data_IF_309073908558
#
_entry.id   IF_309073908558
#
_cell.length_a   1.000
_cell.length_b   1.000
_cell.length_c   1.000
_cell.angle_alpha   90.00
_cell.angle_beta   90.00
_cell.angle_gamma   90.00
#
_symmetry.space_group_name_H-M   'P 1'
#
loop_
_entity.id
_entity.type
_entity.pdbx_description
1 polymer ?
#
# COMPACT_ATOMS: atom_id res chain seq x y z
N UNK A 1 -89.97 10.72 13.52
CA UNK A 1 -88.66 10.89 14.65
C UNK A 1 -87.27 11.31 13.70
N UNK A 2 -87.52 12.00 13.50
CA UNK A 2 -86.19 13.21 13.49
C UNK A 2 -85.15 12.73 14.20
N UNK A 3 -84.03 12.33 13.03
CA UNK A 3 -82.86 13.65 13.11
C UNK A 3 -81.94 13.67 14.15
N UNK A 4 -80.97 12.87 14.07
CA UNK A 4 -79.75 12.90 14.53
C UNK A 4 -78.53 14.10 13.77
N UNK A 5 -78.50 15.29 14.27
CA UNK A 5 -77.30 15.75 13.57
C UNK A 5 -76.11 15.83 14.49
N UNK A 6 -75.11 15.31 14.34
CA UNK A 6 -73.71 15.87 15.03
C UNK A 6 -72.82 16.37 13.65
N UNK A 7 -72.65 18.00 14.51
CA UNK A 7 -72.10 18.99 13.68
C UNK A 7 -70.56 18.62 13.86
N UNK A 8 -69.64 18.97 12.17
CA UNK A 8 -68.62 18.97 11.73
C UNK A 8 -67.52 19.44 12.78
N UNK A 9 -66.35 19.31 12.93
CA UNK A 9 -65.13 19.97 13.36
C UNK A 9 -63.87 19.62 12.18
N UNK A 10 -63.92 20.64 11.69
CA UNK A 10 -63.08 20.44 10.38
C UNK A 10 -61.35 21.05 11.16
N UNK A 11 -60.16 20.22 10.85
CA UNK A 11 -59.24 20.54 11.46
C UNK A 11 -58.10 20.08 9.99
N UNK A 12 -57.47 21.51 9.39
CA UNK A 12 -56.98 21.66 8.20
C UNK A 12 -55.68 20.61 8.55
N UNK A 13 -55.53 19.49 7.61
CA UNK A 13 -54.39 18.75 7.73
C UNK A 13 -53.56 19.40 6.39
N UNK A 14 -52.48 20.42 6.68
CA UNK A 14 -51.31 20.96 5.89
C UNK A 14 -50.80 19.72 5.63
N UNK A 15 -50.76 19.57 4.02
CA UNK A 15 -50.16 18.33 3.37
C UNK A 15 -48.96 18.69 2.75
N UNK A 16 -47.70 18.64 3.51
CA UNK A 16 -46.41 18.45 3.82
C UNK A 16 -46.51 17.65 2.06
N UNK A 17 -45.60 18.18 0.93
CA UNK A 17 -45.47 17.61 -0.32
C UNK A 17 -43.85 18.02 0.17
N UNK A 18 -43.65 16.59 0.68
CA UNK A 18 -42.03 16.15 0.74
C UNK A 18 -41.80 15.61 -0.68
N UNK A 19 -41.85 16.40 -1.68
CA UNK A 19 -40.84 16.02 -2.63
C UNK A 19 -39.85 15.16 -2.55
N UNK A 20 -40.08 14.16 -2.87
CA UNK A 20 -39.09 12.67 -2.96
C UNK A 20 -37.90 13.26 -4.32
N UNK A 21 -36.70 13.63 -3.61
CA UNK A 21 -35.78 13.90 -4.12
C UNK A 21 -35.65 12.57 -4.53
N UNK A 22 -35.55 11.52 -5.28
CA UNK A 22 -34.81 10.52 -5.81
C UNK A 22 -32.81 10.65 -5.66
N UNK A 23 -32.63 9.40 -4.61
CA UNK A 23 -31.44 9.40 -4.42
C UNK A 23 -30.84 9.72 -5.89
N UNK A 24 -29.76 11.19 -6.45
CA UNK A 24 -28.48 10.69 -7.75
C UNK A 24 -28.14 9.43 -7.29
N UNK A 25 -28.28 8.49 -8.19
CA UNK A 25 -27.62 7.09 -8.00
C UNK A 25 -26.13 7.27 -8.09
N UNK A 26 -26.07 7.13 -7.23
CA UNK A 26 -24.34 6.17 -6.75
C UNK A 26 -23.68 5.47 -7.92
N UNK A 27 -23.32 5.86 -8.83
CA UNK A 27 -22.86 5.12 -10.18
C UNK A 27 -21.78 4.04 -9.18
N UNK A 28 -22.83 2.58 -9.17
CA UNK A 28 -22.02 1.51 -8.68
C UNK A 28 -20.62 1.40 -9.72
N UNK A 29 -19.34 2.05 -8.60
CA UNK A 29 -18.32 2.07 -9.15
C UNK A 29 -17.96 0.02 -9.65
N UNK A 30 -17.78 0.48 -11.17
CA UNK A 30 -17.32 -1.17 -11.77
C UNK A 30 -16.14 -1.26 -10.74
N UNK A 31 -16.09 -2.79 -10.09
CA UNK A 31 -15.14 -3.28 -9.57
C UNK A 31 -13.45 -2.47 -10.80
N UNK A 32 -12.52 -2.27 -9.86
CA UNK A 32 -11.29 -2.84 -10.50
C UNK A 32 -11.12 -3.78 -11.45
N UNK A 33 -10.41 -3.92 -12.53
CA UNK A 33 -10.07 -5.22 -13.24
C UNK A 33 -8.63 -5.92 -12.66
N UNK A 34 -9.26 -7.23 -12.55
CA UNK A 34 -7.88 -8.00 -12.02
C UNK A 34 -6.09 -7.77 -12.41
N UNK A 35 -5.67 -7.71 -11.54
CA UNK A 35 -4.05 -7.41 -11.89
C UNK A 35 -3.07 -8.57 -13.27
N UNK A 36 -3.73 -9.60 -13.01
CA UNK A 36 -3.19 -10.70 -14.10
C UNK A 36 -2.09 -11.02 -13.72
N UNK A 37 -0.84 -11.07 -14.49
CA UNK A 37 0.28 -11.89 -13.56
C UNK A 37 1.41 -10.74 -13.68
N UNK A 38 1.88 -10.24 -12.62
CA UNK A 38 3.19 -9.18 -12.23
C UNK A 38 3.77 -10.35 -11.14
N UNK A 39 5.41 -9.71 -11.43
CA UNK A 39 6.33 -10.32 -10.52
C UNK A 39 6.89 -9.58 -9.22
N UNK A 40 6.52 -9.27 -8.03
CA UNK A 40 7.17 -8.85 -7.18
C UNK A 40 8.32 -9.03 -6.86
N UNK A 41 9.72 -8.05 -6.83
CA UNK A 41 11.18 -8.48 -6.61
C UNK A 41 12.09 -7.39 -5.95
N UNK A 42 12.86 -8.00 -5.69
CA UNK A 42 13.99 -6.64 -5.05
C UNK A 42 15.63 -7.06 -5.35
N UNK A 43 16.42 -6.51 -4.72
CA UNK A 43 17.96 -6.49 -4.66
C UNK A 43 18.14 -6.92 -3.07
N UNK A 44 19.52 -8.21 -2.64
CA UNK A 44 19.84 -8.32 -1.47
C UNK A 44 19.87 -6.78 -1.12
N UNK A 45 20.11 -6.20 0.07
CA UNK A 45 20.45 -5.70 1.00
C UNK A 45 22.24 -5.27 1.11
N UNK A 46 22.28 -4.27 0.20
CA UNK A 46 24.04 -3.71 0.65
C UNK A 46 24.64 -2.70 1.03
N UNK A 47 25.49 -2.58 1.42
CA UNK A 47 26.28 -1.21 1.35
C UNK A 47 26.71 -0.10 0.51
N UNK A 48 25.79 0.82 0.39
CA UNK A 48 26.02 1.67 -0.24
C UNK A 48 27.84 2.16 -0.72
N UNK A 49 28.47 1.83 -1.88
CA UNK A 49 29.63 3.01 -2.02
C UNK A 49 29.72 4.11 -1.87
N UNK A 50 28.56 5.13 -1.41
CA UNK A 50 28.68 6.58 -1.56
C UNK A 50 28.90 6.47 0.47
N UNK A 51 29.66 7.51 0.50
CA UNK A 51 29.38 8.08 1.69
C UNK A 51 28.60 9.06 2.81
N UNK A 52 28.07 8.67 3.78
CA UNK A 52 28.28 7.97 5.03
C UNK A 52 27.91 6.22 4.33
N UNK A 53 28.53 5.25 4.76
CA UNK A 53 28.11 3.79 4.72
C UNK A 53 26.87 3.55 5.43
N UNK A 54 25.93 3.31 4.21
CA UNK A 54 24.52 3.25 4.42
C UNK A 54 24.05 1.98 3.77
N UNK A 55 23.19 0.62 4.75
CA UNK A 55 22.57 -0.30 4.15
C UNK A 55 21.69 0.51 3.28
N UNK A 56 21.33 -0.21 2.47
CA UNK A 56 20.62 0.29 1.26
C UNK A 56 19.51 -1.05 0.38
N UNK A 57 18.56 -0.97 -0.10
CA UNK A 57 17.98 -2.17 -1.00
C UNK A 57 16.82 -1.49 -1.52
N UNK A 58 16.47 -2.19 -2.61
CA UNK A 58 15.79 -1.52 -4.04
C UNK A 58 14.47 -2.86 -4.29
N UNK A 59 13.40 -2.31 -4.79
CA UNK A 59 12.60 -2.89 -4.81
C UNK A 59 11.66 -2.67 -5.87
N UNK A 60 11.31 -3.40 -6.79
CA UNK A 60 10.90 -3.23 -8.05
C UNK A 60 9.58 -4.33 -8.40
N UNK A 61 9.27 -3.96 -9.56
CA UNK A 61 7.74 -4.83 -10.05
C UNK A 61 8.17 -5.35 -11.32
N UNK A 62 7.17 -6.49 -11.91
CA UNK A 62 7.72 -6.83 -13.77
C UNK A 62 6.21 -7.23 -14.11
N UNK A 63 5.56 -6.27 -14.64
CA UNK A 63 4.40 -7.21 -15.40
C UNK A 63 4.66 -8.39 -16.43
N UNK A 64 4.32 -9.05 -16.19
CA UNK A 64 3.90 -10.84 -16.88
C UNK A 64 2.52 -10.06 -18.49
N UNK A 65 1.16 -10.13 -17.55
CA UNK A 65 -0.23 -9.35 -18.28
C UNK A 65 -0.55 -8.74 -17.30
N UNK A 66 -1.84 -8.79 -18.03
CA UNK A 66 -3.12 -7.90 -17.49
C UNK A 66 -3.29 -6.02 -17.42
N UNK A 67 -3.81 -5.62 -16.72
CA UNK A 67 -4.44 -3.78 -17.21
C UNK A 67 -2.81 -2.89 -16.39
N UNK A 68 -2.35 -3.33 -15.92
CA UNK A 68 -1.56 -2.67 -14.66
C UNK A 68 -0.35 -1.55 -15.49
N UNK A 69 0.29 0.05 -15.49
CA UNK A 69 0.97 0.30 -16.27
C UNK A 69 1.65 0.51 -15.15
N UNK A 70 1.29 1.39 -13.29
CA UNK A 70 2.41 1.68 -12.68
C UNK A 70 1.80 0.99 -11.72
N UNK A 71 2.83 0.88 -10.32
CA UNK A 71 2.67 0.62 -9.56
C UNK A 71 3.24 1.59 -8.72
N UNK A 72 2.62 1.15 -7.04
CA UNK A 72 3.64 2.21 -5.81
C UNK A 72 4.15 0.69 -5.23
N UNK A 73 5.71 1.03 -5.58
CA UNK A 73 6.30 0.02 -4.73
C UNK A 73 6.76 0.28 -2.99
N UNK A 74 6.64 0.18 -3.01
CA UNK A 74 6.75 0.27 -1.15
C UNK A 74 7.80 -0.57 -0.41
N UNK A 75 9.01 -0.44 -0.22
CA UNK A 75 10.44 -1.80 0.39
C UNK A 75 10.42 -1.07 2.02
N UNK A 76 10.23 -2.01 2.96
CA UNK A 76 11.00 -2.14 4.12
C UNK A 76 11.65 -2.48 4.03
N UNK A 77 13.34 -1.78 4.36
CA UNK A 77 14.71 -2.29 4.95
C UNK A 77 14.27 -3.06 6.60
N UNK A 78 14.87 -3.97 6.59
CA UNK A 78 14.47 -4.93 7.71
C UNK A 78 16.13 -5.30 8.24
N UNK A 79 16.21 -5.15 9.72
CA UNK A 79 17.43 -5.46 10.47
C UNK A 79 17.22 -6.38 10.94
N UNK A 80 17.41 -7.48 11.65
CA UNK A 80 17.24 -8.73 12.72
C UNK A 80 18.20 -8.24 13.71
N UNK A 81 17.24 -7.83 14.81
CA UNK A 81 17.44 -6.90 16.32
C UNK A 81 17.91 -8.14 16.91
N UNK A 82 19.67 -8.30 17.51
CA UNK A 82 20.30 -9.81 18.22
C UNK A 82 19.43 -9.81 19.52
N UNK A 83 19.12 -8.54 20.00
CA UNK A 83 18.52 -8.71 21.41
C UNK A 83 17.02 -9.66 21.97
N UNK A 84 16.61 -9.54 20.77
CA UNK A 84 14.85 -10.23 21.02
C UNK A 84 14.93 -11.38 19.52
N UNK A 85 16.11 -11.22 18.85
CA UNK A 85 15.66 -12.19 17.29
C UNK A 85 14.46 -12.23 16.61
N UNK A 86 14.15 -10.39 16.58
CA UNK A 86 13.04 -10.07 15.66
C UNK A 86 13.24 -9.38 14.31
N UNK A 87 13.25 -9.43 13.44
CA UNK A 87 13.18 -8.86 12.22
C UNK A 87 12.07 -7.15 12.61
N UNK A 88 13.29 -6.17 12.50
CA UNK A 88 12.55 -4.65 12.57
C UNK A 88 12.88 -3.88 11.63
N UNK A 89 11.49 -3.07 11.10
CA UNK A 89 11.73 -2.05 10.10
C UNK A 89 12.76 -0.96 10.29
N UNK A 90 13.60 -1.14 9.54
CA UNK A 90 14.39 0.16 9.92
C UNK A 90 14.31 1.50 9.29
N UNK A 91 13.91 1.71 7.63
CA UNK A 91 13.41 2.41 7.05
C UNK A 91 12.92 1.69 6.08
N UNK A 92 11.74 2.79 5.44
CA UNK A 92 11.07 2.39 4.75
C UNK A 92 11.12 3.31 3.41
N UNK A 93 10.92 3.12 2.21
CA UNK A 93 11.07 3.52 1.49
C UNK A 93 9.69 3.77 0.31
N UNK A 94 9.23 4.69 -0.70
CA UNK A 94 8.39 4.16 -1.88
C UNK A 94 8.20 4.90 -2.80
N UNK A 95 8.00 4.49 -4.27
CA UNK A 95 7.86 5.19 -4.89
C UNK A 95 6.72 4.26 -5.95
N UNK A 96 5.89 5.29 -6.74
CA UNK A 96 5.33 5.29 -8.28
C UNK A 96 6.09 5.26 -9.38
N UNK A 97 5.75 3.61 -9.85
CA UNK A 97 7.07 3.51 -10.91
C UNK A 97 6.52 2.54 -12.07
N UNK A 98 7.00 2.72 -13.24
CA UNK A 98 6.75 1.79 -14.29
C UNK A 98 7.47 0.54 -14.19
N UNK A 99 6.61 -0.57 -14.57
CA UNK A 99 7.58 -1.94 -14.46
C UNK A 99 8.66 -2.11 -14.76
N UNK A 100 9.92 -2.73 -14.32
CA UNK A 100 11.26 -2.69 -14.87
C UNK A 100 12.20 -2.68 -13.86
N UNK A 101 13.00 -3.39 -13.20
CA UNK A 101 13.98 -3.06 -12.21
C UNK A 101 15.24 -2.16 -12.04
N UNK A 102 15.20 -1.18 -13.78
CA UNK A 102 16.05 0.10 -13.85
C UNK A 102 15.86 0.92 -12.62
N UNK A 103 17.27 1.47 -12.47
CA UNK A 103 17.29 2.83 -11.67
C UNK A 103 16.27 3.78 -11.68
N UNK A 104 15.55 3.89 -12.39
CA UNK A 104 14.17 5.33 -12.54
C UNK A 104 12.97 4.39 -12.13
N UNK A 105 12.83 2.75 -12.34
CA UNK A 105 11.82 2.00 -11.98
C UNK A 105 11.43 1.50 -11.22
N UNK A 106 12.49 1.51 -9.98
CA UNK A 106 12.47 0.96 -8.42
C UNK A 106 12.34 2.05 -7.13
N UNK A 107 11.67 1.71 -6.54
CA UNK A 107 11.56 1.86 -5.04
C UNK A 107 13.15 1.68 -4.18
N UNK A 108 13.58 2.91 -3.28
CA UNK A 108 14.81 2.81 -2.82
C UNK A 108 14.55 2.94 -1.09
N UNK A 109 14.76 1.84 0.04
CA UNK A 109 14.95 1.99 1.34
C UNK A 109 16.43 2.06 1.76
N UNK A 110 17.08 2.85 2.69
CA UNK A 110 18.37 3.24 3.06
C UNK A 110 18.20 3.80 3.98
N UNK A 111 19.20 3.00 5.09
CA UNK A 111 19.53 3.90 6.82
C UNK A 111 21.32 4.04 6.53
N UNK A 112 21.22 5.10 7.66
CA UNK A 112 23.22 5.27 7.65
C UNK A 112 24.12 3.57 8.73
N UNK A 113 24.73 3.77 8.63
CA UNK A 113 25.03 2.20 9.35
C UNK A 113 25.30 3.40 10.80
N UNK A 114 24.37 2.52 11.91
CA UNK A 114 25.32 3.46 13.08
C UNK A 114 26.54 2.71 13.47
N UNK A 115 27.27 1.47 13.39
CA UNK A 115 28.63 1.35 13.33
C UNK A 115 29.17 0.73 12.18
N UNK A 116 30.31 0.32 11.86
CA UNK A 116 30.43 -0.74 10.94
C UNK A 116 31.85 -1.88 11.40
N UNK A 117 31.53 -1.88 12.75
CA UNK A 117 32.09 -3.36 13.50
C UNK A 117 31.61 -4.04 13.73
N UNK A 118 30.30 -3.84 13.80
CA UNK A 118 29.08 -4.84 13.88
C UNK A 118 28.54 -5.32 12.96
N UNK A 119 28.12 -7.33 12.41
CA UNK A 119 27.31 -7.79 12.11
C UNK A 119 26.18 -7.68 12.43
N UNK A 120 25.42 -7.30 11.35
CA UNK A 120 23.82 -7.59 11.42
C UNK A 120 23.39 -8.13 10.46
N UNK A 121 21.84 -9.13 10.21
CA UNK A 121 21.40 -9.99 9.51
C UNK A 121 20.32 -8.64 8.91
N UNK A 122 20.36 -8.83 7.89
CA UNK A 122 19.39 -7.55 7.12
C UNK A 122 18.67 -8.63 5.89
N UNK A 123 17.33 -7.73 5.33
CA UNK A 123 16.59 -8.50 4.33
C UNK A 123 15.71 -7.04 3.89
N UNK A 124 15.20 -7.33 2.97
CA UNK A 124 13.85 -6.04 2.46
C UNK A 124 12.75 -6.37 2.05
N UNK A 125 11.75 -5.90 2.72
CA UNK A 125 9.99 -6.83 2.22
C UNK A 125 9.67 -5.94 1.35
N UNK A 126 9.41 -6.23 0.27
CA UNK A 126 8.59 -5.47 -0.61
C UNK A 126 7.16 -5.79 -0.73
N UNK A 127 5.91 -4.60 -1.30
CA UNK A 127 4.83 -4.21 -1.55
C UNK A 127 4.57 -3.80 -3.13
N UNK A 128 3.62 -3.96 -3.95
CA UNK A 128 3.32 -3.54 -5.04
C UNK A 128 2.31 -3.36 -5.08
N UNK A 129 1.74 -2.20 -5.03
CA UNK A 129 0.31 -1.96 -5.19
C UNK A 129 -0.23 -1.05 -6.41
N UNK A 130 -0.25 -2.48 -7.59
CA UNK A 130 -1.15 -1.45 -8.98
C UNK A 130 -2.04 -0.65 -8.89
N UNK A 131 -1.62 0.70 -9.93
CA UNK A 131 -2.85 1.63 -9.08
C UNK A 131 -3.82 1.29 -10.49
N UNK A 132 -4.99 1.07 -9.81
CA UNK A 132 -6.53 1.41 -10.74
C UNK A 132 -6.72 -0.30 -11.18
N UNK A 133 -6.06 -0.93 -10.75
CA UNK A 133 -6.54 -2.06 -10.40
C UNK A 133 -6.35 -2.90 -9.30
N UNK A 134 -6.90 -4.31 -9.27
CA UNK A 134 -7.21 -4.69 -8.14
C UNK A 134 -5.92 -5.60 -7.71
N UNK A 135 -5.76 -5.42 -6.07
CA UNK A 135 -4.49 -5.56 -5.80
C UNK A 135 -4.44 -6.89 -4.57
N UNK A 136 -3.08 -7.74 -4.69
CA UNK A 136 -2.95 -8.87 -3.65
C UNK A 136 -2.23 -8.20 -2.35
N UNK A 137 -2.10 -9.11 -1.09
CA UNK A 137 -1.44 -8.40 0.09
C UNK A 137 -0.26 -9.23 0.22
N UNK A 138 -0.05 -9.60 -1.07
CA UNK A 138 1.49 -10.41 -0.91
C UNK A 138 2.26 -9.75 -1.22
N UNK A 139 3.72 -10.04 0.17
CA UNK A 139 4.99 -9.30 -0.40
C UNK A 139 6.16 -10.07 -0.61
N UNK A 140 7.17 -9.82 -1.73
CA UNK A 140 7.90 -10.57 -1.49
C UNK A 140 8.91 -10.58 -0.13
N UNK A 141 9.79 -11.26 0.28
CA UNK A 141 10.91 -10.97 1.22
C UNK A 141 11.94 -11.58 0.58
N UNK A 142 13.34 -10.35 0.00
CA UNK A 142 14.11 -10.66 -0.50
C UNK A 142 15.10 -11.95 0.84
N UNK A 143 16.57 -12.61 0.30
CA UNK A 143 17.36 -13.72 0.93
C UNK A 143 18.14 -12.34 1.36
N UNK A 144 18.26 -13.16 2.87
CA UNK A 144 19.23 -12.18 4.44
C UNK A 144 20.32 -12.50 3.66
N UNK A 145 20.93 -11.06 3.97
CA UNK A 145 22.57 -10.80 4.20
C UNK A 145 23.18 -10.18 5.36
N UNK A 146 23.74 -11.02 5.94
CA UNK A 146 25.15 -10.47 7.11
C UNK A 146 25.80 -9.27 6.31
N UNK A 147 26.06 -8.25 7.07
CA UNK A 147 27.01 -6.90 6.43
C UNK A 147 27.40 -6.66 8.04
N UNK A 148 28.49 -5.88 8.03
CA UNK A 148 28.82 -4.74 8.58
C UNK A 148 28.54 -3.67 8.44
N UNK A 149 27.46 -3.58 9.31
CA UNK A 149 26.03 -2.32 9.25
C UNK A 149 25.31 -2.76 10.56
N UNK A 150 25.80 -1.85 11.80
CA UNK A 150 24.61 -1.74 12.57
C UNK A 150 23.65 -1.28 12.30
N UNK A 151 22.58 -1.71 12.92
CA UNK A 151 21.24 -1.27 12.71
C UNK A 151 20.48 -0.63 13.46
N UNK A 152 21.43 -0.86 15.20
CA UNK A 152 20.49 -0.47 16.33
C UNK A 152 21.74 -0.34 17.36
#
# INVERSE_FOLDING_TARGET
MRKFIIAAAASSALVLAFGAAAPAGAAEQAAPPEPGVFVTNGDHVHISSTAPATASAHGWWKKISGPGTKAKVTIELQALDYRDNKWKTVATGSKTVKSGGGSVNRANARMTCTNRVMQVKWRSRIDVDLIGVADSPEKAITATKTLWCGAF
#
